data_IF_184785554557
#
_entry.id   IF_184785554557
#
_cell.length_a   1.000
_cell.length_b   1.000
_cell.length_c   1.000
_cell.angle_alpha   90.00
_cell.angle_beta   90.00
_cell.angle_gamma   90.00
#
_symmetry.space_group_name_H-M   'P 1'
#
loop_
_entity.id
_entity.type
_entity.pdbx_description
1 polymer ?
#
# COMPACT_ATOMS: atom_id res chain seq x y z
N UNK A 1 -8.64 -2.43 -20.20
CA UNK A 1 -7.88 -1.51 -21.00
C UNK A 1 -6.83 -2.84 -19.94
N UNK A 2 -5.82 -2.74 -21.12
CA UNK A 2 -4.29 -2.74 -20.89
C UNK A 2 -3.33 -2.10 -20.98
N UNK A 3 -2.68 -2.02 -19.99
CA UNK A 3 -1.58 -1.08 -19.68
C UNK A 3 -0.05 -1.79 -19.95
N UNK A 4 0.95 -1.72 -20.56
CA UNK A 4 2.23 -2.52 -20.66
C UNK A 4 1.95 -3.93 -20.20
N UNK A 5 2.15 -4.59 -19.89
CA UNK A 5 1.36 -5.91 -19.31
C UNK A 5 0.59 -6.77 -18.58
N UNK A 6 -0.10 -5.22 -17.75
CA UNK A 6 -1.22 -5.10 -16.90
C UNK A 6 -2.53 -5.47 -17.61
N UNK A 7 -3.58 -6.28 -17.47
CA UNK A 7 -4.81 -6.33 -17.90
C UNK A 7 -5.87 -5.36 -16.79
N UNK A 8 -6.60 -4.69 -17.21
CA UNK A 8 -7.12 -3.71 -16.02
C UNK A 8 -8.54 -3.68 -16.31
N UNK A 9 -9.50 -3.42 -15.35
CA UNK A 9 -11.02 -3.93 -15.19
C UNK A 9 -11.25 -2.20 -15.68
N UNK A 10 -12.53 -2.31 -16.25
CA UNK A 10 -13.27 -0.83 -16.40
C UNK A 10 -13.55 0.14 -15.57
N UNK A 11 -13.62 0.78 -15.07
CA UNK A 11 -13.61 2.24 -14.31
C UNK A 11 -11.93 1.57 -13.14
N UNK A 12 -11.23 0.67 -13.38
CA UNK A 12 -10.11 0.71 -12.60
C UNK A 12 -9.81 1.92 -12.69
N UNK A 13 -8.73 2.94 -11.37
CA UNK A 13 -7.87 3.50 -11.69
C UNK A 13 -6.27 2.99 -10.83
N UNK A 14 -5.66 3.51 -11.33
CA UNK A 14 -3.88 3.13 -10.63
C UNK A 14 -3.17 4.39 -10.61
N UNK A 15 -1.97 4.42 -9.97
CA UNK A 15 -0.32 5.22 -10.03
C UNK A 15 0.20 4.64 -11.63
N UNK A 16 0.47 5.43 -12.51
CA UNK A 16 1.20 4.54 -13.36
C UNK A 16 2.72 4.28 -12.66
N UNK A 17 3.17 2.90 -13.41
CA UNK A 17 4.95 2.40 -13.11
C UNK A 17 5.48 2.30 -14.66
N UNK A 18 6.87 3.18 -14.28
CA UNK A 18 7.71 3.55 -15.55
C UNK A 18 8.27 2.85 -15.76
N UNK A 19 8.55 1.72 -14.89
CA UNK A 19 9.53 0.59 -14.45
C UNK A 19 10.68 1.15 -14.37
N UNK A 20 12.03 0.43 -13.77
CA UNK A 20 13.44 0.99 -13.16
C UNK A 20 13.79 2.12 -14.34
N UNK A 21 14.45 2.76 -13.85
CA UNK A 21 15.07 3.34 -12.46
C UNK A 21 14.08 4.42 -11.36
N UNK A 22 12.69 4.61 -12.50
CA UNK A 22 11.69 5.74 -12.25
C UNK A 22 10.92 4.54 -11.22
N UNK A 23 10.05 3.96 -11.30
CA UNK A 23 9.15 3.01 -10.31
C UNK A 23 8.09 3.74 -10.93
N UNK A 24 7.20 3.40 -9.42
CA UNK A 24 5.57 4.00 -9.24
C UNK A 24 5.74 5.70 -9.64
N UNK A 25 4.85 6.35 -10.38
CA UNK A 25 5.07 7.74 -9.86
C UNK A 25 3.72 8.22 -9.80
N UNK A 26 3.68 8.69 -8.32
CA UNK A 26 2.28 8.99 -7.61
C UNK A 26 1.36 9.81 -7.87
N UNK A 27 2.03 10.98 -8.81
CA UNK A 27 1.22 11.88 -9.24
C UNK A 27 1.30 11.84 -10.48
N UNK A 28 0.84 10.45 -11.28
CA UNK A 28 -0.10 10.42 -12.24
C UNK A 28 -0.98 8.96 -12.02
N UNK A 29 -1.82 9.63 -12.40
CA UNK A 29 -3.45 8.63 -12.05
C UNK A 29 -4.13 8.21 -13.44
N UNK A 30 -3.38 7.15 -13.17
CA UNK A 30 -4.24 6.80 -14.67
C UNK A 30 -5.57 6.26 -14.32
N UNK A 31 -6.81 5.63 -15.27
CA UNK A 31 -7.79 4.96 -14.77
C UNK A 31 -8.57 4.41 -16.92
N UNK A 32 -9.32 3.68 -16.60
CA UNK A 32 -9.55 2.56 -17.89
C UNK A 32 -10.84 3.04 -17.66
N UNK A 33 -10.94 3.85 -18.96
CA UNK A 33 -12.24 4.61 -18.95
C UNK A 33 -13.24 4.16 -20.54
N UNK A 34 -14.59 4.09 -20.57
CA UNK A 34 -15.30 3.57 -21.31
C UNK A 34 -15.35 4.65 -22.38
N UNK A 35 -14.52 4.38 -23.73
CA UNK A 35 -14.92 5.31 -25.04
C UNK A 35 -15.61 4.98 -25.76
N UNK A 36 -17.04 5.84 -26.17
CA UNK A 36 -18.20 5.30 -27.12
C UNK A 36 -17.16 5.46 -28.59
N UNK A 37 -17.29 4.49 -29.43
CA UNK A 37 -16.87 4.50 -31.12
C UNK A 37 -17.90 4.04 -31.87
N UNK A 38 -18.52 4.85 -32.60
CA UNK A 38 -19.84 4.85 -33.71
C UNK A 38 -20.82 3.64 -32.46
N UNK A 39 -20.49 2.61 -33.09
CA UNK A 39 -21.83 1.77 -32.20
C UNK A 39 -20.70 0.47 -31.27
N UNK A 40 -19.71 0.52 -31.06
CA UNK A 40 -19.27 -0.03 -30.06
C UNK A 40 -18.77 1.02 -28.87
N UNK A 41 -18.45 0.12 -27.87
CA UNK A 41 -17.80 0.18 -26.36
C UNK A 41 -16.33 0.13 -26.60
N UNK A 42 -15.08 1.02 -26.36
CA UNK A 42 -13.75 0.43 -26.06
C UNK A 42 -13.03 0.88 -25.08
N UNK A 43 -12.43 -0.08 -24.56
CA UNK A 43 -11.88 0.55 -22.98
C UNK A 43 -10.67 1.26 -23.48
N UNK A 44 -10.22 2.48 -23.30
CA UNK A 44 -8.90 3.02 -23.01
C UNK A 44 -8.14 3.61 -21.65
N UNK A 45 -7.30 3.41 -21.80
CA UNK A 45 -6.46 3.89 -20.77
C UNK A 45 -6.19 6.09 -20.42
N UNK A 46 -6.63 6.30 -19.98
CA UNK A 46 -6.62 8.01 -19.38
C UNK A 46 -5.53 7.93 -18.25
N UNK A 47 -4.60 8.81 -18.70
CA UNK A 47 -3.40 8.99 -17.94
C UNK A 47 -3.78 10.92 -17.23
N UNK A 48 -3.78 11.32 -16.24
CA UNK A 48 -3.38 12.44 -15.85
C UNK A 48 -2.57 12.93 -15.29
N UNK A 49 -1.79 14.25 -15.02
CA UNK A 49 -1.27 14.52 -13.59
C UNK A 49 -2.01 15.33 -12.89
N UNK A 50 -2.36 14.64 -11.47
CA UNK A 50 -2.76 14.84 -10.41
C UNK A 50 -2.24 16.12 -9.28
N UNK A 51 -0.71 16.56 -9.79
CA UNK A 51 0.13 17.32 -8.87
C UNK A 51 -0.79 18.64 -8.49
N UNK A 52 -1.43 19.36 -9.38
CA UNK A 52 -2.30 20.28 -9.38
C UNK A 52 -3.44 19.99 -8.80
N UNK A 53 -3.75 18.81 -8.58
CA UNK A 53 -4.94 18.84 -7.14
C UNK A 53 -4.98 18.77 -6.25
N UNK A 54 -3.73 18.71 -5.77
CA UNK A 54 -3.17 18.98 -4.45
C UNK A 54 -3.35 19.81 -3.87
N UNK A 55 -4.00 19.32 -2.72
CA UNK A 55 -4.31 21.01 -1.76
C UNK A 55 -3.19 22.35 -1.02
N UNK A 56 -3.60 23.43 -1.23
CA UNK A 56 -2.87 24.55 -0.67
C UNK A 56 -2.36 23.78 0.77
N UNK A 57 -1.59 23.88 1.34
CA UNK A 57 -0.87 23.52 2.56
C UNK A 57 -0.12 25.10 3.04
N UNK A 58 -0.37 25.29 4.04
CA UNK A 58 -0.38 26.95 5.03
C UNK A 58 1.11 26.68 6.51
N UNK A 59 1.63 25.21 6.21
CA UNK A 59 2.82 25.10 7.21
C UNK A 59 3.80 25.57 5.98
N UNK A 60 4.98 26.24 6.92
CA UNK A 60 6.23 26.23 6.52
C UNK A 60 6.82 25.06 6.16
N UNK A 61 6.88 23.86 6.49
CA UNK A 61 7.87 23.09 5.96
C UNK A 61 6.86 21.48 5.65
N UNK A 62 6.34 21.66 3.60
CA UNK A 62 5.51 20.54 3.76
C UNK A 62 6.47 19.44 3.28
N UNK A 63 6.35 18.25 3.92
CA UNK A 63 6.82 17.12 3.80
C UNK A 63 6.23 16.07 2.47
N UNK A 64 7.18 15.71 1.91
CA UNK A 64 6.46 14.33 0.90
C UNK A 64 6.83 13.27 1.19
N UNK A 65 5.73 12.36 1.21
CA UNK A 65 5.43 11.12 1.93
C UNK A 65 5.96 10.15 0.94
N UNK A 66 6.84 9.20 1.19
CA UNK A 66 7.02 7.66 0.09
C UNK A 66 5.66 7.46 0.23
N UNK A 67 5.61 7.13 -1.49
CA UNK A 67 3.97 6.56 -2.18
C UNK A 67 3.30 8.13 -2.29
N UNK A 68 3.21 8.93 -1.89
CA UNK A 68 1.86 10.05 -1.73
C UNK A 68 2.39 10.88 -3.30
N UNK A 69 1.59 11.33 -3.52
CA UNK A 69 1.65 13.00 -4.81
C UNK A 69 2.05 13.88 -4.49
N UNK A 70 1.38 14.13 -3.23
CA UNK A 70 0.67 16.07 -2.47
C UNK A 70 1.61 15.78 -1.13
N UNK A 71 2.29 16.79 -0.96
CA UNK A 71 2.85 17.03 0.23
C UNK A 71 1.68 16.85 1.34
N UNK A 72 2.32 16.72 2.55
CA UNK A 72 1.54 16.73 3.87
C UNK A 72 2.11 17.51 4.66
N UNK A 73 1.43 18.40 5.80
CA UNK A 73 2.31 19.03 7.18
C UNK A 73 2.27 18.23 8.06
N UNK A 74 3.54 18.61 9.10
CA UNK A 74 3.94 17.68 10.01
C UNK A 74 3.46 17.14 10.77
N UNK A 75 2.74 18.40 11.38
CA UNK A 75 1.79 18.83 12.64
C UNK A 75 0.64 17.27 12.61
N UNK A 76 0.48 16.91 11.14
CA UNK A 76 -1.23 15.28 10.88
C UNK A 76 0.18 14.20 11.25
N UNK A 77 0.77 14.60 10.64
CA UNK A 77 1.62 12.93 10.95
C UNK A 77 1.63 12.78 12.38
N UNK A 78 1.15 13.58 13.33
CA UNK A 78 1.68 13.52 14.99
C UNK A 78 0.74 12.73 15.40
N UNK A 79 -0.72 12.91 15.08
CA UNK A 79 -1.97 12.80 15.25
C UNK A 79 -2.09 11.71 14.63
N UNK A 80 -1.96 11.06 13.34
CA UNK A 80 -1.74 9.75 12.65
C UNK A 80 -0.92 9.23 13.29
N UNK A 81 0.47 9.47 13.59
CA UNK A 81 1.62 8.33 14.01
C UNK A 81 1.27 8.21 15.63
N UNK A 82 -0.05 8.69 16.27
CA UNK A 82 -0.61 8.53 17.98
C UNK A 82 -1.75 7.29 17.57
N UNK A 83 -2.07 7.74 16.40
CA UNK A 83 -3.17 6.65 16.26
C UNK A 83 -2.73 5.13 15.56
N UNK A 84 -1.32 5.34 14.73
CA UNK A 84 -1.03 3.74 14.20
C UNK A 84 0.20 3.79 15.44
N UNK A 85 0.83 4.69 16.76
CA UNK A 85 1.53 4.02 17.81
C UNK A 85 0.96 3.11 18.53
N UNK A 86 -0.64 3.08 18.27
CA UNK A 86 -1.79 1.40 19.16
C UNK A 86 -1.49 0.72 17.77
N UNK A 87 -1.04 0.68 16.74
CA UNK A 87 -0.94 -0.17 15.33
C UNK A 87 0.58 -1.26 15.29
N UNK A 88 1.13 -0.25 16.15
CA UNK A 88 2.52 -0.80 15.92
C UNK A 88 3.34 -1.53 16.95
N UNK A 89 2.76 -2.23 17.88
CA UNK A 89 3.57 -3.51 18.65
C UNK A 89 2.84 -4.69 18.10
N UNK A 90 2.34 -4.65 17.27
CA UNK A 90 2.34 -5.92 15.99
C UNK A 90 2.89 -6.01 14.74
N UNK A 91 4.15 -6.24 14.69
CA UNK A 91 4.90 -7.34 13.62
C UNK A 91 6.08 -7.03 13.26
N UNK A 92 6.65 -8.20 14.37
CA UNK A 92 8.01 -8.26 14.16
C UNK A 92 8.18 -10.06 14.36
N UNK A 93 6.86 -11.01 13.96
CA UNK A 93 7.56 -12.44 13.86
C UNK A 93 6.72 -13.36 13.81
N UNK A 94 5.69 -13.04 12.27
CA UNK A 94 5.04 -14.07 12.04
C UNK A 94 4.76 -14.08 10.33
N UNK A 95 5.72 -15.00 9.61
CA UNK A 95 5.60 -14.79 8.07
C UNK A 95 6.46 -16.31 7.81
N UNK A 96 6.30 -17.92 8.47
CA UNK A 96 7.26 -18.91 8.07
C UNK A 96 6.03 -20.01 8.72
N UNK A 97 5.23 -20.07 9.24
CA UNK A 97 4.27 -21.13 9.24
C UNK A 97 3.21 -21.54 8.29
N UNK A 98 3.80 -21.45 6.67
CA UNK A 98 2.59 -22.47 6.03
C UNK A 98 2.44 -23.65 6.76
N UNK A 99 1.17 -24.15 6.00
CA UNK A 99 0.90 -25.66 6.40
C UNK A 99 -0.54 -25.38 5.97
N UNK A 100 -0.72 -26.32 5.24
CA UNK A 100 -1.79 -26.43 3.90
C UNK A 100 -3.43 -26.50 4.47
N UNK A 101 -4.43 -26.16 3.42
CA UNK A 101 -6.10 -26.04 3.41
C UNK A 101 -6.89 -27.55 3.64
N UNK A 102 -6.25 -28.46 4.68
CA UNK A 102 -7.10 -29.62 4.96
C UNK A 102 -6.90 -30.23 6.40
N UNK A 103 -8.57 -30.01 7.16
CA UNK A 103 -8.37 -30.36 8.45
C UNK A 103 -7.90 -29.96 9.87
N UNK A 104 -8.84 -28.83 10.01
CA UNK A 104 -9.02 -28.91 11.29
C UNK A 104 -8.56 -29.53 12.75
N UNK A 105 -6.61 -29.32 13.05
CA UNK A 105 -6.49 -29.63 14.13
C UNK A 105 -5.03 -28.69 14.23
N UNK A 106 -4.82 -28.10 15.12
CA UNK A 106 -3.81 -27.29 15.58
C UNK A 106 -3.44 -28.15 17.48
N UNK A 107 -2.70 -29.09 17.16
CA UNK A 107 -1.93 -29.25 18.67
C UNK A 107 -1.48 -28.40 19.43
N UNK A 108 -1.70 -28.32 20.43
CA UNK A 108 -1.37 -27.59 21.23
C UNK A 108 -0.54 -28.34 22.22
N UNK A 109 0.81 -28.68 22.42
CA UNK A 109 1.39 -29.15 22.87
C UNK A 109 1.93 -29.10 24.18
N UNK A 110 1.37 -28.39 25.57
CA UNK A 110 2.09 -28.09 26.57
C UNK A 110 3.45 -28.97 26.96
N UNK A 111 4.44 -28.33 27.42
CA UNK A 111 5.39 -29.27 27.44
C UNK A 111 6.37 -28.33 28.92
N UNK A 112 5.75 -28.98 29.88
CA UNK A 112 5.91 -29.13 31.44
C UNK A 112 7.50 -27.86 31.79
N UNK A 113 6.25 -27.03 32.78
CA UNK A 113 7.49 -26.58 33.49
C UNK A 113 8.83 -27.54 34.16
N UNK A 114 9.84 -27.47 34.40
CA UNK A 114 10.98 -27.53 35.58
C UNK A 114 12.26 -26.92 35.01
N UNK A 115 12.64 -26.02 36.15
CA UNK A 115 14.26 -25.54 35.63
C UNK A 115 14.31 -24.07 35.87
N UNK A 116 14.78 -23.06 36.64
CA UNK A 116 15.82 -22.13 36.73
C UNK A 116 16.68 -22.56 36.21
N UNK A 117 17.44 -22.18 35.14
CA UNK A 117 18.81 -21.42 35.82
C UNK A 117 18.62 -19.98 34.51
N UNK A 118 19.52 -19.03 35.32
CA UNK A 118 20.07 -17.90 34.77
C UNK A 118 21.13 -17.70 35.49
N UNK A 119 22.02 -17.50 35.05
CA UNK A 119 23.17 -16.84 35.64
C UNK A 119 24.63 -17.35 34.50
N UNK A 120 24.55 -16.79 33.44
CA UNK A 120 26.13 -15.97 33.12
C UNK A 120 27.29 -15.73 34.34
N UNK A 121 28.23 -16.73 35.09
CA UNK A 121 29.50 -16.48 35.02
C UNK A 121 30.88 -17.96 34.92
#
# INVERSE_FOLDING_TARGET
CTFGKQLRELGSTWYADLGPPFGVMYCIKCECIPIQKKRRIVARVQCRNIKNECPKLNCEEPVLLPGKCCKSCPGEYITVNRSWSKYAEMDFEYAWKTCFPTWYICRIGKSLAHDLTVQSH
#
